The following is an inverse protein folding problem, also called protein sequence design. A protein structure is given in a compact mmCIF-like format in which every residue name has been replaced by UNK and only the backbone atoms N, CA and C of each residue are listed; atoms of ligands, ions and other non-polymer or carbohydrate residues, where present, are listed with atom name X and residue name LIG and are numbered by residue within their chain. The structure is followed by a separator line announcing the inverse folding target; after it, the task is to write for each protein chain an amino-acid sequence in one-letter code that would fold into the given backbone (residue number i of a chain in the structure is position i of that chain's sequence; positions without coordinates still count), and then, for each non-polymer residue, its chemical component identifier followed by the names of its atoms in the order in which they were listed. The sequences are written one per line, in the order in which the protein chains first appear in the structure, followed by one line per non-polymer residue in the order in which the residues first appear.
data_IF_193700868813
#
_entry.id   IF_193700868813
#
_cell.length_a   1.000
_cell.length_b   1.000
_cell.length_c   1.000
_cell.angle_alpha   90.00
_cell.angle_beta   90.00
_cell.angle_gamma   90.00
#
_symmetry.space_group_name_H-M   'P 1'
#
loop_
_entity.id
_entity.type
_entity.pdbx_description
1 polymer ?
#
# COMPACT_ATOMS: atom_id res chain seq x y z
N UNK A 1 3.98 3.53 14.14
CA UNK A 1 3.65 2.72 13.36
C UNK A 1 3.28 1.25 13.42
N UNK A 2 2.87 0.59 12.88
CA UNK A 2 1.94 -0.45 13.33
C UNK A 2 2.34 -1.91 12.69
N UNK A 3 2.45 -2.57 13.67
CA UNK A 3 3.01 -4.06 12.84
C UNK A 3 1.91 -4.55 12.22
N UNK A 4 0.74 -4.12 12.89
CA UNK A 4 -0.92 -4.88 11.90
C UNK A 4 -0.52 -4.00 10.63
N UNK A 5 -0.74 -3.11 10.38
CA UNK A 5 -0.70 -2.02 9.41
C UNK A 5 0.56 -2.63 7.86
N UNK A 6 1.18 -2.92 8.43
CA UNK A 6 2.12 -3.37 7.79
C UNK A 6 2.11 -4.69 7.23
N UNK A 7 1.78 -5.78 8.05
CA UNK A 7 1.48 -7.14 7.72
C UNK A 7 0.21 -7.03 6.85
N UNK A 8 -1.17 -6.00 7.17
CA UNK A 8 -2.13 -5.79 6.33
C UNK A 8 -1.69 -5.56 4.91
N UNK A 9 -1.16 -4.56 4.45
CA UNK A 9 -0.64 -3.97 3.51
C UNK A 9 0.06 -5.05 2.61
N UNK A 10 1.12 -6.15 3.05
CA UNK A 10 1.78 -7.07 2.24
C UNK A 10 0.90 -8.29 2.18
N UNK A 11 -0.06 -8.70 3.34
CA UNK A 11 -1.36 -9.40 3.00
C UNK A 11 -1.84 -9.32 1.49
N UNK A 12 -1.94 -7.79 1.19
CA UNK A 12 -2.96 -7.32 0.55
C UNK A 12 -1.63 -7.44 -0.98
N UNK A 13 -0.93 -7.02 -0.73
CA UNK A 13 0.32 -7.47 -2.46
C UNK A 13 0.51 -8.71 -2.46
N UNK A 14 0.29 -9.61 -1.56
CA UNK A 14 0.77 -11.18 -1.98
C UNK A 14 -0.96 -11.62 -2.23
N UNK A 15 -2.06 -11.32 -1.83
CA UNK A 15 -3.15 -11.69 -2.28
C UNK A 15 -3.47 -11.35 -3.76
N UNK A 16 -3.53 -9.80 -4.29
CA UNK A 16 -3.34 -9.28 -5.16
C UNK A 16 -2.65 -10.38 -6.91
N UNK A 17 -1.45 -10.21 -5.51
CA UNK A 17 -0.42 -10.91 -7.07
C UNK A 17 -0.19 -12.77 -7.23
N UNK A 18 -0.76 -13.30 -6.19
CA UNK A 18 -0.70 -14.63 -5.73
C UNK A 18 0.39 -15.32 -5.65
N UNK A 19 0.87 -14.40 -5.26
CA UNK A 19 2.63 -14.85 -4.58
C UNK A 19 2.41 -15.46 -3.18
N UNK A 20 3.13 -16.35 -2.55
CA UNK A 20 3.42 -16.12 -0.84
C UNK A 20 3.72 -15.28 -0.03
N UNK A 21 3.16 -14.80 0.74
CA UNK A 21 3.46 -13.94 1.81
C UNK A 21 4.59 -13.88 2.18
N UNK A 22 5.60 -14.75 2.22
CA UNK A 22 6.64 -14.55 2.60
C UNK A 22 7.87 -14.38 1.76
N UNK A 23 7.26 -14.04 0.47
CA UNK A 23 8.17 -13.98 -0.47
C UNK A 23 8.37 -11.67 -0.51
N UNK A 24 7.45 -11.50 0.59
CA UNK A 24 7.67 -9.87 0.25
C UNK A 24 8.06 -9.92 1.39
N UNK A 25 8.59 -8.59 1.55
CA UNK A 25 9.75 -8.38 2.64
C UNK A 25 9.35 -6.73 2.71
N UNK A 26 9.67 -5.93 4.02
CA UNK A 26 9.43 -4.56 3.82
C UNK A 26 10.76 -3.65 3.38
N UNK A 27 11.37 -4.50 2.82
CA UNK A 27 12.54 -3.98 2.22
C UNK A 27 12.29 -4.31 0.63
N UNK A 28 11.99 -4.78 0.04
CA UNK A 28 11.74 -4.97 -1.10
C UNK A 28 11.04 -4.02 -2.14
N UNK A 29 12.04 -3.38 -2.96
CA UNK A 29 11.53 -2.88 -4.31
C UNK A 29 10.38 -3.71 -5.11
N UNK A 30 9.53 -2.87 -5.58
CA UNK A 30 8.30 -3.48 -6.37
C UNK A 30 9.35 -4.43 -7.58
N UNK A 31 10.17 -3.19 -8.32
CA UNK A 31 10.97 -3.93 -9.10
C UNK A 31 11.88 -5.27 -8.57
N UNK A 32 12.24 -5.02 -7.72
CA UNK A 32 12.76 -6.66 -7.10
C UNK A 32 11.65 -7.76 -7.35
N UNK A 33 10.52 -7.51 -6.78
CA UNK A 33 9.28 -8.24 -6.70
C UNK A 33 8.98 -8.71 -8.04
N UNK A 34 9.83 -8.02 -9.23
CA UNK A 34 9.17 -8.27 -10.57
C UNK A 34 7.93 -7.96 -10.80
N UNK A 35 7.14 -6.48 -10.21
CA UNK A 35 5.98 -6.47 -10.55
C UNK A 35 6.12 -5.40 -11.68
N UNK A 36 5.29 -5.28 -12.49
CA UNK A 36 5.17 -4.54 -13.75
C UNK A 36 4.09 -3.11 -13.42
N UNK A 37 4.28 -1.85 -14.15
CA UNK A 37 3.24 -0.84 -13.84
C UNK A 37 1.50 -0.91 -13.72
N UNK A 38 1.44 -2.94 -14.24
CA UNK A 38 -0.19 -3.04 -14.21
C UNK A 38 0.29 -3.64 -12.95
N UNK A 39 1.23 -4.44 -11.98
CA UNK A 39 0.64 -4.97 -11.13
C UNK A 39 0.42 -4.06 -10.57
N UNK A 40 1.48 -3.18 -10.38
CA UNK A 40 1.40 -2.12 -9.23
C UNK A 40 0.11 -1.31 -9.34
N UNK A 41 -0.48 -1.24 -10.26
CA UNK A 41 -2.14 -0.36 -10.51
C UNK A 41 -3.00 -1.55 -9.83
N UNK A 42 -2.56 -2.68 -10.23
CA UNK A 42 -3.42 -3.59 -9.51
C UNK A 42 -3.62 -3.74 -7.92
N UNK A 43 -2.23 -3.60 -7.56
CA UNK A 43 -1.98 -3.29 -6.02
C UNK A 43 -2.40 -2.31 -5.31
N UNK A 44 -2.44 -0.91 -6.42
CA UNK A 44 -2.96 0.40 -5.36
C UNK A 44 -4.36 0.18 -4.95
N UNK A 45 -5.13 -0.31 -6.30
CA UNK A 45 -6.44 -0.33 -6.58
C UNK A 45 -6.94 -1.16 -4.93
N UNK A 46 -6.42 -2.21 -5.00
CA UNK A 46 -6.37 -3.53 -4.14
C UNK A 46 -5.91 -2.50 -2.74
N UNK A 47 -5.35 -1.79 -2.61
CA UNK A 47 -5.09 -1.05 -0.97
C UNK A 47 -5.77 -0.20 -0.85
N UNK A 48 -6.42 0.47 -2.34
CA UNK A 48 -7.04 1.50 -1.56
C UNK A 48 -8.32 0.97 -1.22
N UNK A 49 -9.26 0.19 -1.85
CA UNK A 49 -10.32 -0.29 -1.31
C UNK A 49 -9.94 -1.16 -0.26
N UNK A 50 -8.86 -1.55 0.32
CA UNK A 50 -8.75 -2.15 1.64
C UNK A 50 -8.95 -1.39 2.75
N UNK A 51 -8.30 -0.46 2.34
CA UNK A 51 -7.91 1.00 3.82
C UNK A 51 -9.03 1.87 3.69
N UNK A 52 -9.34 1.50 2.34
CA UNK A 52 -10.84 3.03 2.05
C UNK A 52 -10.10 4.38 1.85
N UNK A 53 -8.99 4.29 1.11
CA UNK A 53 -8.14 5.50 1.08
C UNK A 53 -8.09 5.60 -0.04
N UNK A 54 -7.95 6.92 -0.70
CA UNK A 54 -7.72 7.44 -2.17
C UNK A 54 -5.80 7.82 -2.47
N UNK A 55 -5.07 7.02 -3.14
CA UNK A 55 -4.25 7.46 -3.25
C UNK A 55 -3.76 8.59 -4.67
N UNK A 56 -3.23 9.57 -4.35
CA UNK A 56 -3.22 10.57 -5.55
C UNK A 56 -1.81 10.25 -6.33
N UNK A 57 -2.08 10.72 -7.76
CA UNK A 57 -1.16 10.06 -8.71
C UNK A 57 0.27 10.36 -8.59
N UNK A 58 0.36 11.46 -8.34
CA UNK A 58 1.69 11.53 -7.76
C UNK A 58 2.58 11.33 -6.65
N UNK A 59 1.60 10.92 -5.52
CA UNK A 59 2.36 10.16 -4.68
C UNK A 59 2.41 8.49 -4.80
N UNK A 60 1.37 7.84 -5.53
CA UNK A 60 1.68 6.57 -6.30
C UNK A 60 2.69 6.70 -6.90
N UNK A 61 3.01 7.65 -7.70
CA UNK A 61 4.21 7.26 -8.57
C UNK A 61 5.28 7.44 -7.71
N UNK A 62 5.69 8.06 -6.05
CA UNK A 62 6.85 8.06 -5.88
C UNK A 62 7.06 6.50 -4.98
N UNK A 63 5.67 5.72 -5.20
CA UNK A 63 5.69 4.44 -4.48
C UNK A 63 6.43 3.36 -4.72
N UNK A 64 7.64 3.13 -4.56
CA UNK A 64 8.33 2.13 -5.30
C UNK A 64 8.84 0.45 -4.94
N UNK A 65 8.38 0.91 -3.10
CA UNK A 65 8.73 -0.51 -2.42
C UNK A 65 7.44 -0.43 -1.68
N UNK A 66 7.94 -1.61 -0.98
CA UNK A 66 6.57 -2.18 0.05
C UNK A 66 6.84 -1.42 1.12
N UNK A 67 7.93 -0.98 1.93
CA UNK A 67 7.89 0.31 2.95
C UNK A 67 7.82 1.48 2.12
N UNK A 68 7.72 1.66 1.05
CA UNK A 68 7.40 3.37 0.54
C UNK A 68 5.52 3.46 0.96
N UNK A 69 4.79 1.83 0.27
CA UNK A 69 3.52 1.88 0.28
C UNK A 69 2.86 1.70 1.44
N UNK A 70 3.89 1.17 3.06
CA UNK A 70 3.24 1.05 3.91
C UNK A 70 2.92 2.73 4.73
N UNK A 71 4.26 3.42 4.30
CA UNK A 71 4.59 4.92 4.91
C UNK A 71 3.56 5.80 4.16
N UNK A 72 3.13 5.37 3.11
CA UNK A 72 2.45 6.34 2.79
C UNK A 72 0.80 6.04 2.81
N UNK A 73 0.31 4.89 2.92
CA UNK A 73 -1.04 4.23 3.69
C UNK A 73 -1.46 4.80 5.08
N UNK A 74 0.39 5.15 5.82
CA UNK A 74 -0.29 5.33 7.25
C UNK A 74 -0.09 6.76 6.86
N UNK A 75 0.10 7.55 6.23
CA UNK A 75 0.03 8.88 6.15
C UNK A 75 -1.34 9.13 6.13
N UNK A 76 -1.85 8.55 4.69
CA UNK A 76 -2.99 8.62 4.05
C UNK A 76 -4.31 8.81 5.48
N UNK A 77 -4.08 7.54 5.95
CA UNK A 77 -4.84 6.82 7.37
C UNK A 77 -4.50 8.36 8.24
N UNK A 78 -3.79 8.65 8.71
CA UNK A 78 -3.39 9.44 9.72
C UNK A 78 -3.92 10.93 9.16
N UNK A 79 -4.34 11.20 7.97
CA UNK A 79 -4.67 12.15 7.04
C UNK A 79 -6.74 12.39 7.48
N UNK A 80 -6.80 10.80 7.18
CA UNK A 80 -8.08 10.61 7.08
C UNK A 80 -8.90 10.97 8.26
N UNK A 81 -8.25 10.37 9.44
CA UNK A 81 -8.72 10.45 10.82
C UNK A 81 -8.42 11.36 11.89
N UNK A 82 -7.53 12.54 10.85
CA UNK A 82 -7.31 13.77 11.12
C UNK A 82 -8.47 14.85 11.02
N UNK A 83 -9.07 14.70 9.71
CA UNK A 83 -10.34 15.38 9.42
C UNK A 83 -11.35 14.45 8.96
N UNK A 84 -11.23 13.31 9.50
CA UNK A 84 -12.97 12.74 9.73
C UNK A 84 -14.17 13.25 10.29
N UNK A 85 -14.02 13.85 11.32
CA UNK A 85 -14.62 14.65 12.10
C UNK A 85 -15.52 15.71 11.54
N UNK A 86 -14.65 16.48 11.09
CA UNK A 86 -15.84 17.44 10.38
C UNK A 86 -16.32 17.17 8.74
N UNK A 87 -16.02 16.32 8.41
CA UNK A 87 -16.52 15.64 6.90
C UNK A 87 -17.31 15.41 7.29
N UNK A 88 -17.60 15.53 8.14
CA UNK A 88 -19.21 15.37 8.07
C UNK A 88 -20.23 16.02 8.48
#
# INVERSE_FOLDING_TARGET
MSDDLTARVMDVIAKTQHIPRESITIDKTFKELKFDSLDGMNILFAVESEFDISIPDDQAAEIKSVREMVEGIEKLLGEKQASSPQAQ
#
